data_IF_068495909237
#
_entry.id   IF_068495909237
#
_cell.length_a   1.000
_cell.length_b   1.000
_cell.length_c   1.000
_cell.angle_alpha   90.00
_cell.angle_beta   90.00
_cell.angle_gamma   90.00
#
_symmetry.space_group_name_H-M   'P 1'
#
loop_
_entity.id
_entity.type
_entity.pdbx_description
1 polymer ?
#
# COMPACT_ATOMS: atom_id res chain seq x y z
N UNK A 1 11.59 -13.74 -20.55
CA UNK A 1 11.70 -14.88 -19.91
C UNK A 1 11.40 -15.22 -18.53
N UNK A 2 11.29 -16.75 -18.98
CA UNK A 2 10.46 -17.71 -17.78
C UNK A 2 11.37 -17.18 -16.13
N UNK A 3 10.42 -17.17 -15.47
CA UNK A 3 10.85 -16.92 -13.78
C UNK A 3 11.56 -18.54 -13.64
N UNK A 4 12.71 -18.47 -13.34
CA UNK A 4 13.12 -19.69 -13.05
C UNK A 4 12.56 -20.33 -11.91
N UNK A 5 12.75 -22.06 -12.27
CA UNK A 5 11.95 -22.76 -10.84
C UNK A 5 12.63 -22.86 -9.70
N UNK A 6 12.08 -22.06 -9.03
CA UNK A 6 12.51 -22.15 -7.34
C UNK A 6 11.55 -23.55 -7.17
N UNK A 7 12.74 -24.53 -7.23
CA UNK A 7 11.95 -26.08 -6.60
C UNK A 7 11.56 -26.12 -5.36
N UNK A 8 10.29 -25.20 -4.68
CA UNK A 8 9.94 -25.43 -3.59
C UNK A 8 8.50 -25.96 -3.99
N UNK A 9 7.81 -26.89 -3.77
CA UNK A 9 6.50 -27.20 -3.75
C UNK A 9 5.81 -26.19 -2.71
N UNK A 10 5.31 -25.21 -2.95
CA UNK A 10 4.06 -24.64 -2.35
C UNK A 10 3.00 -24.83 -2.84
N UNK A 11 2.32 -25.82 -1.72
CA UNK A 11 1.21 -25.78 -2.07
C UNK A 11 0.04 -24.77 -2.97
N UNK A 12 -0.65 -25.37 -3.98
CA UNK A 12 -1.07 -24.57 -5.10
C UNK A 12 -1.80 -24.09 -4.94
N UNK A 13 -2.61 -23.66 -3.64
CA UNK A 13 -3.73 -22.70 -3.03
C UNK A 13 -2.84 -21.63 -2.09
N UNK A 14 -1.87 -21.28 -2.61
CA UNK A 14 -1.34 -20.24 -2.12
C UNK A 14 -1.59 -19.40 -3.24
N UNK A 15 -1.10 -19.40 -4.73
CA UNK A 15 -0.56 -18.99 -5.49
C UNK A 15 -1.80 -18.44 -6.38
N UNK A 16 -3.36 -18.71 -5.80
CA UNK A 16 -4.55 -18.40 -6.52
C UNK A 16 -4.88 -16.67 -5.73
N UNK A 17 -4.66 -16.38 -4.69
CA UNK A 17 -4.63 -15.16 -4.13
C UNK A 17 -4.34 -13.73 -4.55
N UNK A 18 -3.68 -13.88 -5.42
CA UNK A 18 -2.77 -13.05 -5.93
C UNK A 18 -2.55 -13.03 -7.54
N UNK A 19 -3.52 -11.97 -7.93
CA UNK A 19 -3.97 -11.56 -9.31
C UNK A 19 -3.00 -10.11 -9.72
N UNK A 20 -2.66 -10.15 -10.83
CA UNK A 20 -1.96 -8.83 -10.91
C UNK A 20 -2.67 -8.49 -12.51
N UNK A 21 -3.10 -7.14 -12.53
CA UNK A 21 -3.47 -6.85 -13.84
C UNK A 21 -2.88 -5.13 -14.08
N UNK A 22 -2.35 -4.79 -15.17
CA UNK A 22 -2.37 -3.63 -16.10
C UNK A 22 -3.20 -2.73 -15.93
N UNK A 23 -2.90 -1.36 -15.08
CA UNK A 23 -3.87 -0.38 -15.39
C UNK A 23 -3.59 0.82 -16.38
N UNK A 24 -4.30 1.59 -17.12
CA UNK A 24 -3.99 2.70 -17.85
C UNK A 24 -4.85 4.14 -17.40
N UNK A 25 -3.92 4.54 -16.50
CA UNK A 25 -4.74 6.02 -16.49
C UNK A 25 -4.33 6.85 -17.32
N UNK A 26 -5.29 7.86 -17.18
CA UNK A 26 -4.73 9.19 -18.07
C UNK A 26 -3.48 9.72 -17.24
N UNK A 27 -3.04 11.05 -17.93
CA UNK A 27 -2.40 11.75 -17.41
C UNK A 27 -2.27 12.37 -15.90
N UNK A 28 -3.43 12.95 -16.31
CA UNK A 28 -4.14 13.49 -14.88
C UNK A 28 -4.42 12.51 -13.59
N UNK A 29 -4.90 11.37 -13.68
CA UNK A 29 -4.81 10.04 -13.09
C UNK A 29 -3.75 9.67 -12.82
N UNK A 30 -2.94 9.70 -13.60
CA UNK A 30 -1.00 9.08 -12.99
C UNK A 30 -0.93 10.05 -12.08
N UNK A 31 -0.51 11.37 -12.58
CA UNK A 31 -0.46 11.90 -11.83
C UNK A 31 -0.46 12.31 -9.83
N UNK A 32 -2.03 11.67 -9.68
CA UNK A 32 -3.00 11.80 -8.55
C UNK A 32 -2.25 10.71 -8.02
N UNK A 33 -2.09 9.44 -8.72
CA UNK A 33 -1.78 8.25 -8.21
C UNK A 33 -0.10 7.95 -7.53
N UNK A 34 0.08 9.01 -8.60
CA UNK A 34 1.96 9.67 -7.72
C UNK A 34 2.11 10.30 -6.39
N UNK A 35 0.75 11.11 -6.75
CA UNK A 35 0.58 11.65 -4.79
C UNK A 35 0.20 10.55 -4.18
N UNK A 36 -0.56 9.82 -4.23
CA UNK A 36 -1.14 8.99 -3.09
C UNK A 36 0.50 7.51 -2.71
N UNK A 37 1.10 7.60 -3.83
CA UNK A 37 2.24 6.44 -3.34
C UNK A 37 3.18 7.87 -2.56
N UNK A 38 3.65 9.25 -3.21
CA UNK A 38 4.31 10.20 -2.41
C UNK A 38 3.89 10.07 -0.87
N UNK A 39 2.46 9.80 -0.42
CA UNK A 39 2.08 10.14 0.68
C UNK A 39 2.25 8.50 1.62
N UNK A 40 2.30 7.62 0.75
CA UNK A 40 2.66 6.42 1.24
C UNK A 40 4.09 6.10 1.83
N UNK A 41 4.43 7.10 0.66
CA UNK A 41 6.51 6.98 1.15
C UNK A 41 6.79 7.97 2.16
N UNK A 42 6.02 8.56 2.56
CA UNK A 42 6.20 9.77 3.42
C UNK A 42 6.24 9.09 4.83
N UNK A 43 4.96 8.81 4.85
CA UNK A 43 4.48 7.89 6.02
C UNK A 43 4.90 7.00 6.67
N UNK A 44 5.94 5.91 5.43
CA UNK A 44 6.56 4.83 6.18
C UNK A 44 7.77 5.51 6.24
N UNK A 45 8.22 6.33 5.86
CA UNK A 45 9.95 6.65 6.26
C UNK A 45 9.10 7.56 7.48
N UNK A 46 8.64 8.10 7.50
CA UNK A 46 8.31 8.70 9.46
C UNK A 46 8.23 7.52 9.98
N UNK A 47 7.29 7.19 10.16
CA UNK A 47 7.45 6.02 10.83
C UNK A 47 8.61 5.03 11.49
N UNK A 48 9.71 4.66 10.15
CA UNK A 48 10.67 3.91 10.37
C UNK A 48 11.74 4.93 10.90
N UNK A 49 11.50 6.45 10.70
CA UNK A 49 12.27 7.74 11.41
C UNK A 49 12.15 7.43 12.99
N UNK A 50 10.94 7.42 13.29
CA UNK A 50 10.22 7.12 14.47
C UNK A 50 11.00 6.33 15.66
N UNK A 51 10.88 4.72 15.10
CA UNK A 51 11.21 3.72 15.44
C UNK A 51 12.60 3.36 15.20
N UNK A 52 13.51 4.10 14.73
CA UNK A 52 15.08 4.34 14.24
C UNK A 52 15.65 4.99 15.74
N UNK A 53 14.90 5.97 16.15
CA UNK A 53 15.34 6.84 17.28
C UNK A 53 14.84 6.39 18.59
N UNK A 54 14.45 5.24 18.63
CA UNK A 54 14.34 4.52 19.89
C UNK A 54 15.97 4.25 20.49
N UNK A 55 15.57 4.96 21.90
CA UNK A 55 16.64 4.83 22.78
C UNK A 55 15.97 4.05 23.94
N UNK A 56 17.13 3.53 24.77
CA UNK A 56 16.65 2.53 26.36
C UNK A 56 15.79 3.55 27.15
N UNK A 57 16.13 5.04 27.24
CA UNK A 57 15.85 5.80 27.97
C UNK A 57 14.53 6.28 27.76
N UNK A 58 14.15 6.71 26.54
CA UNK A 58 12.87 7.06 25.85
C UNK A 58 11.66 6.36 25.81
N UNK A 59 11.78 5.02 26.41
CA UNK A 59 10.21 3.83 26.65
C UNK A 59 10.27 3.57 25.67
N UNK A 60 8.86 3.05 24.97
CA UNK A 60 8.54 2.29 24.06
C UNK A 60 8.33 3.19 22.07
N UNK A 61 9.04 2.93 21.57
CA UNK A 61 8.40 3.59 20.41
C UNK A 61 7.07 3.66 20.12
N UNK A 62 6.31 4.64 19.14
CA UNK A 62 4.83 4.76 19.12
C UNK A 62 4.73 3.36 18.57
N UNK A 63 3.32 3.06 18.72
CA UNK A 63 2.92 2.05 17.84
C UNK A 63 1.52 2.55 16.51
N UNK A 64 1.23 1.15 15.84
CA UNK A 64 0.00 1.72 14.82
C UNK A 64 -0.92 2.60 15.50
N UNK A 65 -1.46 2.44 16.77
CA UNK A 65 -2.43 3.04 17.10
C UNK A 65 -2.33 4.54 17.57
N UNK A 66 -1.16 4.56 18.11
CA UNK A 66 -0.48 6.53 18.62
C UNK A 66 -0.19 7.00 16.89
N UNK A 67 0.04 6.07 16.42
CA UNK A 67 1.01 6.89 14.83
C UNK A 67 -0.35 6.92 14.14
N UNK A 68 -1.53 6.50 14.17
CA UNK A 68 -2.94 6.83 13.69
C UNK A 68 -3.07 8.62 14.30
N UNK A 69 -3.31 8.19 15.51
CA UNK A 69 -3.90 9.43 16.43
C UNK A 69 -3.00 10.85 15.82
N UNK A 70 -1.41 10.55 15.30
CA UNK A 70 -0.32 11.41 14.99
C UNK A 70 -1.06 11.88 14.00
N UNK A 71 -1.00 10.84 13.00
CA UNK A 71 -1.99 11.43 11.72
C UNK A 71 -3.00 12.06 11.68
N UNK A 72 -3.63 11.71 12.15
CA UNK A 72 -5.28 12.10 12.72
C UNK A 72 -4.86 13.78 12.89
N UNK A 73 -3.83 14.19 14.06
CA UNK A 73 -3.31 15.65 14.28
C UNK A 73 -2.76 16.58 13.20
N UNK A 74 -2.03 15.36 12.47
CA UNK A 74 -1.01 15.74 11.32
C UNK A 74 -1.63 16.53 10.09
N UNK A 75 -2.78 15.65 9.88
CA UNK A 75 -4.18 15.63 9.25
C UNK A 75 -4.62 17.40 9.23
N UNK A 76 -4.92 17.52 10.21
CA UNK A 76 -5.54 18.92 11.00
C UNK A 76 -4.80 19.72 10.84
N UNK A 77 -3.36 19.63 10.89
CA UNK A 77 -2.66 21.03 10.91
C UNK A 77 -2.18 20.77 9.41
N UNK A 78 -1.99 19.86 8.60
CA UNK A 78 -1.19 20.06 7.22
C UNK A 78 -2.38 19.95 5.90
N UNK A 79 -2.11 20.76 5.02
CA UNK A 79 -3.10 21.10 4.48
C UNK A 79 -3.16 19.45 2.98
N UNK A 80 -2.01 19.82 3.08
CA UNK A 80 -1.30 18.77 1.97
C UNK A 80 -1.43 17.18 2.46
N UNK A 81 -1.27 16.78 3.64
CA UNK A 81 -1.66 15.46 4.61
C UNK A 81 -3.48 15.44 4.05
N UNK A 82 -4.14 16.32 4.31
CA UNK A 82 -5.62 16.23 4.65
C UNK A 82 -6.28 16.08 3.00
N UNK A 83 -5.41 16.80 1.74
CA UNK A 83 -5.74 16.35 1.01
C UNK A 83 -5.63 15.25 0.21
N UNK A 84 -4.75 14.20 0.53
CA UNK A 84 -4.65 13.48 0.46
C UNK A 84 -5.74 12.17 0.75
N UNK A 85 -5.20 10.62 0.35
CA UNK A 85 -6.33 9.86 0.97
C UNK A 85 -5.82 9.19 2.69
N UNK A 86 -7.13 9.37 2.87
CA UNK A 86 -6.73 8.66 4.59
C UNK A 86 -6.70 7.26 5.08
N UNK A 87 -7.00 6.58 3.98
CA UNK A 87 -6.74 5.53 3.50
C UNK A 87 -5.24 4.76 3.48
N UNK A 88 -4.96 4.96 2.47
CA UNK A 88 -3.60 5.28 1.76
C UNK A 88 -2.86 5.01 2.86
N UNK A 89 -2.73 6.50 3.88
CA UNK A 89 -1.99 7.04 4.63
C UNK A 89 -2.02 6.11 6.09
N UNK A 90 -2.80 6.02 6.37
CA UNK A 90 -2.78 4.62 7.42
C UNK A 90 -2.96 3.18 7.16
N UNK A 91 -2.68 2.84 5.62
CA UNK A 91 -2.50 1.69 5.66
C UNK A 91 -1.15 1.22 5.28
N UNK A 92 -0.20 2.87 5.04
CA UNK A 92 1.12 2.91 4.84
C UNK A 92 1.79 2.80 6.39
N UNK A 93 0.97 3.07 6.91
CA UNK A 93 1.40 3.05 8.75
C UNK A 93 1.43 1.53 9.27
N UNK A 94 0.40 0.96 8.53
CA UNK A 94 0.03 -0.68 9.53
C UNK A 94 1.00 -1.32 8.68
N UNK A 95 1.05 -1.23 7.38
CA UNK A 95 2.22 -2.09 6.41
C UNK A 95 3.38 -1.75 7.25
N UNK A 96 4.02 -0.36 7.30
CA UNK A 96 5.01 -0.53 8.27
C UNK A 96 4.93 -0.90 10.00
N UNK A 97 4.19 -1.47 10.67
CA UNK A 97 3.70 -1.84 11.49
C UNK A 97 3.94 -3.58 11.51
N UNK A 98 3.23 -3.74 10.53
CA UNK A 98 3.50 -5.18 10.10
C UNK A 98 5.04 -5.78 9.93
N UNK A 99 5.76 -4.50 9.11
CA UNK A 99 7.22 -5.01 8.83
C UNK A 99 7.90 -5.10 10.18
N UNK A 100 7.48 -4.12 10.89
CA UNK A 100 8.61 -4.22 12.01
C UNK A 100 8.32 -5.70 12.95
N UNK A 101 7.16 -6.08 13.26
CA UNK A 101 6.39 -7.43 13.53
C UNK A 101 7.30 -8.34 13.34
N UNK A 102 7.17 -8.76 11.91
CA UNK A 102 7.93 -9.68 11.10
C UNK A 102 10.04 -9.51 11.10
N UNK A 103 9.89 -8.00 11.56
CA UNK A 103 11.26 -8.34 12.12
C UNK A 103 11.72 -8.87 13.10
N UNK A 104 10.67 -8.68 14.16
CA UNK A 104 11.13 -9.24 15.65
C UNK A 104 10.74 -10.48 15.39
N UNK A 105 9.82 -11.05 14.58
CA UNK A 105 9.44 -13.12 14.35
C UNK A 105 10.96 -13.28 13.76
N UNK A 106 11.76 -12.66 12.96
CA UNK A 106 13.19 -12.99 12.31
C UNK A 106 13.01 -13.74 10.92
N UNK A 107 11.45 -13.50 10.15
CA UNK A 107 10.46 -13.69 9.20
C UNK A 107 11.25 -12.88 8.08
N UNK A 108 11.47 -11.29 8.42
CA UNK A 108 11.85 -10.68 7.23
C UNK A 108 12.88 -9.99 8.02
N UNK A 109 13.56 -9.16 7.02
CA UNK A 109 14.52 -8.09 7.28
C UNK A 109 14.24 -6.95 7.97
N UNK A 110 14.98 -5.92 8.34
CA UNK A 110 14.96 -4.47 9.04
C UNK A 110 14.16 -4.02 7.75
N UNK A 111 13.10 -2.95 8.41
CA UNK A 111 12.62 -2.55 7.39
C UNK A 111 13.36 -1.12 7.13
N UNK A 112 13.54 -0.38 5.89
CA UNK A 112 14.39 0.30 5.28
C UNK A 112 13.82 1.61 4.50
N UNK A 113 14.03 2.44 4.37
CA UNK A 113 13.76 3.71 3.43
C UNK A 113 12.85 3.46 2.46
N UNK A 114 12.14 3.84 1.79
CA UNK A 114 11.30 4.02 0.98
C UNK A 114 11.97 5.06 -0.36
N UNK A 115 12.68 4.73 -1.15
CA UNK A 115 12.83 5.56 -2.56
C UNK A 115 11.61 6.23 -3.36
N UNK A 116 11.82 7.39 -3.92
CA UNK A 116 10.84 7.79 -5.00
C UNK A 116 11.76 7.35 -6.58
N UNK A 117 10.29 6.80 -7.17
CA UNK A 117 10.66 6.03 -8.00
C UNK A 117 10.82 4.38 -8.34
N UNK A 118 11.39 3.86 -7.34
CA UNK A 118 11.81 2.53 -6.83
C UNK A 118 10.36 1.80 -6.01
N UNK A 119 9.96 2.39 -4.98
CA UNK A 119 9.24 1.78 -4.00
C UNK A 119 7.82 3.02 -4.13
N UNK A 120 7.41 2.98 -5.56
CA UNK A 120 6.26 3.35 -5.33
C UNK A 120 4.73 2.51 -5.28
N UNK A 121 4.00 2.65 -4.61
CA UNK A 121 2.73 1.80 -4.27
C UNK A 121 2.29 2.25 -3.18
N UNK A 122 0.74 1.87 -3.37
CA UNK A 122 -0.33 2.00 -1.84
C UNK A 122 -1.14 0.95 -1.57
N UNK A 123 -1.84 0.69 -0.66
CA UNK A 123 -2.70 -0.48 -0.16
C UNK A 123 -4.14 0.02 -0.22
N UNK A 124 -5.07 -0.25 -1.04
CA UNK A 124 -6.45 0.15 -0.53
C UNK A 124 -7.14 -1.53 0.69
N UNK A 125 -8.03 -1.09 1.41
CA UNK A 125 -9.12 -1.91 2.23
C UNK A 125 -10.13 -1.61 2.06
N UNK A 126 -10.99 -3.12 2.83
CA UNK A 126 -12.53 -2.92 2.96
C UNK A 126 -13.12 -2.36 1.83
N UNK A 127 -14.63 -1.37 2.30
CA UNK A 127 -15.90 -1.38 1.09
C UNK A 127 -14.84 -1.04 0.08
N UNK A 128 -13.83 0.17 0.08
CA UNK A 128 -13.32 1.13 -0.91
C UNK A 128 -12.08 -0.44 -2.02
N UNK A 129 -11.89 -1.96 -1.54
CA UNK A 129 -11.30 -2.50 -2.53
C UNK A 129 -12.00 -3.53 -3.33
N UNK A 130 -13.14 -3.24 -2.99
CA UNK A 130 -14.81 -4.14 -3.74
C UNK A 130 -14.79 -2.90 -4.88
N UNK A 131 -14.76 -2.08 -4.77
CA UNK A 131 -15.18 -1.32 -6.02
C UNK A 131 -14.65 -1.32 -7.49
N UNK A 132 -14.89 -2.43 -7.82
CA UNK A 132 -14.54 -3.16 -9.38
C UNK A 132 -15.52 -3.03 -9.73
N UNK A 133 -15.48 -2.88 -11.49
CA UNK A 133 -16.74 -2.74 -12.23
C UNK A 133 -16.10 -3.47 -13.97
N UNK A 134 -16.79 -4.19 -14.11
CA UNK A 134 -16.30 -4.80 -15.69
C UNK A 134 -16.82 -4.00 -16.11
N UNK A 135 -15.98 -3.76 -17.12
CA UNK A 135 -17.01 -3.08 -18.55
C UNK A 135 -17.11 -4.28 -19.82
N UNK A 136 -16.52 -4.87 -20.23
CA UNK A 136 -16.40 -6.23 -21.05
C UNK A 136 -16.11 -7.24 -21.01
N UNK A 137 -15.62 -8.25 -21.56
CA UNK A 137 -14.70 -9.00 -21.79
C UNK A 137 -12.97 -8.93 -21.53
N UNK A 138 -12.51 -8.15 -22.06
CA UNK A 138 -10.88 -7.34 -22.20
C UNK A 138 -10.69 -6.39 -20.91
N UNK A 139 -11.69 -5.35 -19.93
CA UNK A 139 -11.68 -4.43 -19.58
C UNK A 139 -12.48 -4.19 -18.57
N UNK A 140 -12.03 -3.78 -17.46
CA UNK A 140 -12.78 -3.86 -16.26
C UNK A 140 -12.22 -2.24 -15.60
N UNK A 141 -13.05 -1.40 -14.62
CA UNK A 141 -12.25 -0.21 -14.21
C UNK A 141 -12.49 -0.45 -12.38
N UNK A 142 -11.61 0.47 -11.98
CA UNK A 142 -11.75 0.36 -10.49
C UNK A 142 -11.61 1.52 -10.09
N UNK A 143 -12.54 1.77 -8.25
CA UNK A 143 -12.21 3.37 -8.16
C UNK A 143 -11.21 3.08 -7.03
N UNK A 144 -10.00 4.43 -7.36
CA UNK A 144 -9.21 4.93 -6.40
C UNK A 144 -9.37 5.90 -5.72
N UNK A 145 -9.17 6.07 -4.32
CA UNK A 145 -9.66 7.20 -3.38
C UNK A 145 -9.41 8.21 -3.83
N UNK A 146 -9.36 9.50 -4.08
CA UNK A 146 -9.10 10.75 -4.91
C UNK A 146 -8.37 10.61 -6.33
N UNK A 147 -8.77 9.72 -6.86
CA UNK A 147 -8.44 9.65 -8.29
C UNK A 147 -9.40 9.25 -9.26
N UNK A 148 -10.47 8.16 -9.23
CA UNK A 148 -11.58 8.03 -9.49
C UNK A 148 -11.27 6.40 -10.08
N UNK A 149 -12.46 6.37 -11.19
CA UNK A 149 -12.18 5.45 -12.00
C UNK A 149 -11.30 4.97 -12.64
N UNK A 150 -10.28 4.21 -12.93
CA UNK A 150 -9.07 4.15 -13.78
C UNK A 150 -9.29 2.25 -14.16
N UNK A 151 -9.07 2.51 -15.47
CA UNK A 151 -9.17 0.98 -16.12
C UNK A 151 -8.18 0.49 -16.09
N UNK A 152 -8.23 -0.96 -16.83
CA UNK A 152 -7.33 -1.93 -16.35
C UNK A 152 -7.75 -3.17 -17.14
N UNK A 153 -6.84 -4.04 -17.97
CA UNK A 153 -7.13 -5.30 -18.77
C UNK A 153 -6.95 -6.05 -18.22
N UNK A 154 -8.40 -6.99 -18.18
CA UNK A 154 -8.43 -8.63 -18.11
C UNK A 154 -8.00 -9.27 -18.26
N UNK A 155 -6.79 -9.46 -17.82
CA UNK A 155 -6.00 -11.04 -18.51
C UNK A 155 -6.48 -12.00 -17.82
N UNK A 156 -6.93 -12.17 -16.55
CA UNK A 156 -7.66 -13.78 -16.15
C UNK A 156 -9.07 -12.83 -15.37
N UNK A 157 -9.70 -13.82 -14.57
CA UNK A 157 -10.63 -13.39 -13.79
C UNK A 157 -10.57 -12.74 -12.15
N UNK A 158 -11.54 -11.59 -11.84
CA UNK A 158 -10.99 -10.78 -10.47
C UNK A 158 -11.18 -11.87 -9.91
N UNK A 159 -10.31 -11.80 -8.32
CA UNK A 159 -10.30 -12.86 -7.78
C UNK A 159 -11.28 -11.90 -6.61
N UNK A 160 -11.78 -12.42 -5.49
CA UNK A 160 -12.77 -11.78 -4.53
C UNK A 160 -11.19 -11.25 -3.42
N UNK A 161 -11.39 -10.01 -3.37
CA UNK A 161 -9.92 -9.77 -2.70
C UNK A 161 -10.52 -8.62 -1.52
N UNK A 162 -10.25 -8.88 -0.18
CA UNK A 162 -10.11 -7.66 0.75
C UNK A 162 -9.31 -6.08 0.36
N UNK A 163 -8.67 -6.56 0.28
CA UNK A 163 -7.63 -5.08 -0.74
C UNK A 163 -7.07 -5.69 -1.88
N UNK A 164 -6.55 -4.48 -2.58
CA UNK A 164 -5.57 -4.30 -3.72
C UNK A 164 -4.27 -3.45 -3.52
N UNK A 165 -3.17 -3.78 -4.09
CA UNK A 165 -2.49 -2.65 -4.38
C UNK A 165 -1.96 -2.08 -5.74
N UNK A 166 -1.65 -0.60 -5.79
CA UNK A 166 -1.54 0.15 -6.87
C UNK A 166 0.67 0.19 -6.65
#
# INVERSE_FOLDING_TARGET
PPFGDWGLSVPFDWISGMSRFRMYPSPAQQAALLELCRDARYLWNLALEQWSMWTRDKGATPGFAEQCRQLTEARAAFEWLRAGSQTVQQQALRDFDQAVRNFYAGTHRRPTWRKAGLHEGFRIVGGQASRVVKLNRKWAKVNVPKVGWVRFRLSQAIPEAKSYRV
#
